data_IF_871885424822
#
_entry.id   IF_871885424822
#
_cell.length_a   1.000
_cell.length_b   1.000
_cell.length_c   1.000
_cell.angle_alpha   90.00
_cell.angle_beta   90.00
_cell.angle_gamma   90.00
#
_symmetry.space_group_name_H-M   'P 1'
#
loop_
_entity.id
_entity.type
_entity.pdbx_description
1 polymer ?
#
# COMPACT_ATOMS: atom_id res chain seq x y z
N UNK A 1 -13.27 22.88 -16.19
CA UNK A 1 -13.63 22.01 -14.86
C UNK A 1 -14.57 20.88 -15.37
N UNK A 2 -13.52 19.68 -15.98
CA UNK A 2 -13.91 18.53 -16.97
C UNK A 2 -14.47 17.23 -15.42
N UNK A 3 -15.31 16.51 -15.71
CA UNK A 3 -15.54 15.19 -14.19
C UNK A 3 -14.39 14.49 -14.03
N UNK A 4 -13.37 14.46 -14.63
CA UNK A 4 -11.34 14.04 -14.70
C UNK A 4 -11.04 14.70 -13.29
N UNK A 5 -10.92 16.26 -13.75
CA UNK A 5 -10.36 17.10 -12.94
C UNK A 5 -11.34 16.91 -11.50
N UNK A 6 -12.41 16.82 -11.51
CA UNK A 6 -13.44 16.76 -10.04
C UNK A 6 -13.02 15.56 -9.15
N UNK A 7 -12.43 14.40 -9.91
CA UNK A 7 -12.56 12.97 -9.17
C UNK A 7 -10.73 13.26 -9.39
N UNK A 8 -9.93 13.60 -9.64
CA UNK A 8 -8.45 14.44 -8.75
C UNK A 8 -8.64 14.73 -7.60
N UNK A 9 -10.01 15.91 -7.60
CA UNK A 9 -9.59 17.38 -6.67
C UNK A 9 -10.02 15.97 -5.23
N UNK A 10 -11.29 15.46 -5.09
CA UNK A 10 -11.44 14.54 -4.34
C UNK A 10 -10.61 13.22 -3.87
N UNK A 11 -9.99 13.02 -5.11
CA UNK A 11 -8.91 11.55 -4.29
C UNK A 11 -7.87 12.90 -3.57
N UNK A 12 -7.39 13.46 -4.04
CA UNK A 12 -6.51 13.97 -3.37
C UNK A 12 -6.92 14.55 -1.64
N UNK A 13 -7.97 15.12 -1.74
CA UNK A 13 -8.35 15.39 -0.20
C UNK A 13 -8.81 14.00 0.85
N UNK A 14 -9.36 12.72 -0.22
CA UNK A 14 -9.65 11.58 0.78
C UNK A 14 -8.30 10.79 1.01
N UNK A 15 -7.06 10.64 -0.18
CA UNK A 15 -5.58 10.33 0.84
C UNK A 15 -4.96 11.18 1.60
N UNK A 16 -5.60 12.74 1.81
CA UNK A 16 -4.79 13.59 2.37
C UNK A 16 -5.24 12.83 3.93
N UNK A 17 -6.38 12.82 4.40
CA UNK A 17 -7.33 12.89 4.99
C UNK A 17 -7.47 11.03 5.87
N UNK A 18 -7.96 10.15 4.74
CA UNK A 18 -7.47 8.55 5.42
C UNK A 18 -6.74 7.59 5.08
N UNK A 19 -5.61 8.78 4.17
CA UNK A 19 -4.50 7.55 3.79
C UNK A 19 -3.44 7.14 4.73
N UNK A 20 -2.80 6.14 5.07
CA UNK A 20 -1.92 5.79 5.38
C UNK A 20 -0.31 5.87 4.86
N UNK A 21 0.15 6.89 5.90
CA UNK A 21 1.88 7.01 5.58
C UNK A 21 2.75 5.91 5.22
N UNK A 22 3.13 6.16 3.80
CA UNK A 22 4.63 4.41 3.60
C UNK A 22 5.47 5.57 3.21
N UNK A 23 6.76 5.49 3.74
CA UNK A 23 7.98 5.73 3.18
C UNK A 23 8.64 5.04 2.34
N UNK A 24 9.30 5.37 0.69
CA UNK A 24 9.46 4.23 -0.03
C UNK A 24 10.80 5.12 -0.27
N UNK A 25 12.18 3.45 0.11
CA UNK A 25 13.32 4.41 -0.63
C UNK A 25 13.63 4.44 -1.98
N UNK A 26 14.06 5.56 -1.92
CA UNK A 26 14.17 6.94 -3.17
C UNK A 26 13.44 7.88 -3.51
N UNK A 27 12.60 7.78 -2.33
CA UNK A 27 11.43 9.02 -2.73
C UNK A 27 11.85 9.89 -1.11
N UNK A 28 11.79 11.52 -1.51
CA UNK A 28 11.93 12.40 -0.11
C UNK A 28 10.32 12.19 0.50
N UNK A 29 9.09 12.34 -0.19
CA UNK A 29 7.96 12.47 0.34
C UNK A 29 6.93 10.98 0.90
N UNK A 30 6.60 11.08 1.43
CA UNK A 30 5.90 9.93 2.28
C UNK A 30 4.67 9.54 0.58
N UNK A 31 4.46 8.17 1.01
CA UNK A 31 3.19 8.23 -0.23
C UNK A 31 2.18 7.65 0.63
N UNK A 32 1.01 8.05 0.12
CA UNK A 32 -0.54 8.70 1.29
C UNK A 32 -1.59 7.24 0.12
N UNK A 33 -1.50 5.73 1.31
CA UNK A 33 -1.69 4.59 0.35
C UNK A 33 -2.83 3.75 1.35
N UNK A 34 -3.53 3.27 1.08
CA UNK A 34 -4.51 2.05 1.35
C UNK A 34 -3.77 0.79 2.34
N UNK A 35 -2.85 0.52 3.54
CA UNK A 35 -2.46 -0.37 4.13
C UNK A 35 -3.52 -1.53 4.66
N UNK A 36 -3.65 -2.54 3.79
CA UNK A 36 -4.28 -4.21 4.22
C UNK A 36 -3.32 -5.23 4.34
N UNK A 37 -3.42 -5.39 6.20
CA UNK A 37 -2.60 -6.92 6.32
C UNK A 37 -3.59 -7.51 6.95
N UNK A 38 -3.92 -8.85 5.54
CA UNK A 38 -4.63 -9.69 6.39
C UNK A 38 -3.68 -10.54 7.36
N UNK A 39 -3.98 -9.85 8.73
CA UNK A 39 -3.47 -10.58 9.82
C UNK A 39 -4.18 -11.49 10.50
N UNK A 40 -5.10 -11.71 10.07
CA UNK A 40 -6.68 -12.53 11.11
C UNK A 40 -6.29 -13.82 10.27
N UNK A 41 -5.90 -15.02 10.30
CA UNK A 41 -6.22 -16.30 9.71
C UNK A 41 -7.23 -16.71 9.98
N UNK A 42 -8.29 -17.46 8.77
CA UNK A 42 -9.29 -17.96 9.43
C UNK A 42 -9.27 -18.81 10.39
N UNK A 43 -10.07 -18.61 11.96
CA UNK A 43 -9.95 -18.91 13.07
C UNK A 43 -10.56 -20.20 13.01
N UNK A 44 -10.94 -21.26 12.43
CA UNK A 44 -11.14 -22.42 12.22
C UNK A 44 -11.64 -23.40 11.16
N UNK A 45 -10.93 -24.60 10.57
CA UNK A 45 -10.85 -25.17 9.55
C UNK A 45 -10.03 -24.95 8.37
N UNK A 46 -9.16 -25.28 9.04
CA UNK A 46 -7.54 -25.24 8.28
C UNK A 46 -7.53 -25.28 6.60
N UNK A 47 -6.81 -24.22 5.61
CA UNK A 47 -5.63 -24.07 5.28
C UNK A 47 -4.28 -23.10 6.07
N UNK A 48 -3.52 -23.40 6.50
CA UNK A 48 -2.36 -22.49 6.96
C UNK A 48 -1.14 -22.20 5.42
N UNK A 49 -2.54 -21.14 4.98
CA UNK A 49 -1.72 -20.52 3.45
C UNK A 49 -0.90 -19.88 4.58
N UNK A 50 0.72 -19.96 4.57
CA UNK A 50 1.55 -19.00 4.91
C UNK A 50 1.73 -17.81 4.38
N UNK A 51 1.26 -17.23 3.26
CA UNK A 51 0.70 -16.17 1.95
C UNK A 51 -0.14 -15.15 3.20
N UNK A 52 1.08 -15.20 3.68
CA UNK A 52 0.43 -13.45 4.28
C UNK A 52 0.99 -12.15 3.23
N UNK A 53 0.48 -11.66 2.24
CA UNK A 53 0.77 -10.61 1.41
C UNK A 53 0.27 -9.35 1.83
N UNK A 54 0.85 -8.54 3.15
CA UNK A 54 0.47 -7.05 3.43
C UNK A 54 0.17 -6.42 1.48
N UNK A 55 -0.97 -5.58 1.77
CA UNK A 55 -0.92 -4.74 0.45
C UNK A 55 -0.85 -3.43 0.62
N UNK A 56 -0.48 -2.62 0.24
CA UNK A 56 -0.35 -1.38 0.24
C UNK A 56 -0.98 -0.55 -1.02
N UNK A 57 -2.31 0.03 -1.16
CA UNK A 57 -2.60 0.13 -2.56
C UNK A 57 -2.57 1.75 -2.61
N UNK A 58 -1.61 2.40 -3.91
CA UNK A 58 -1.16 3.75 -3.87
C UNK A 58 -2.11 4.21 -5.25
N UNK A 59 -1.72 5.48 -5.76
CA UNK A 59 -2.66 5.81 -7.21
C UNK A 59 -1.48 5.62 -7.77
N UNK A 60 -1.66 5.29 -9.26
CA UNK A 60 -0.96 5.04 -10.28
C UNK A 60 -0.03 6.35 -10.43
N UNK A 61 -0.29 7.49 -10.47
CA UNK A 61 0.48 8.51 -10.32
C UNK A 61 1.81 8.38 -9.53
N UNK A 62 1.62 8.06 -7.98
CA UNK A 62 2.42 7.32 -7.25
C UNK A 62 2.85 5.97 -7.34
N UNK A 63 2.91 5.32 -8.41
CA UNK A 63 3.42 4.00 -8.57
C UNK A 63 4.74 4.33 -9.71
N UNK A 64 5.01 5.42 -10.50
CA UNK A 64 5.54 5.31 -11.48
C UNK A 64 7.05 5.58 -10.62
N UNK A 65 8.00 4.56 -11.06
CA UNK A 65 9.44 4.76 -10.99
C UNK A 65 9.22 3.65 -9.59
N UNK A 66 8.22 2.84 -9.40
CA UNK A 66 8.77 1.84 -8.74
C UNK A 66 9.09 0.85 -8.73
N UNK A 67 9.66 -0.16 -7.93
CA UNK A 67 10.64 -1.02 -8.64
C UNK A 67 10.60 -2.70 -7.48
N UNK A 68 11.07 -3.75 -7.71
CA UNK A 68 10.96 -4.73 -6.87
C UNK A 68 12.31 -4.89 -6.42
N UNK A 69 12.43 -5.10 -4.53
CA UNK A 69 12.93 -4.88 -3.90
C UNK A 69 13.55 -3.43 -3.36
N UNK A 70 12.22 -2.77 -3.30
CA UNK A 70 12.51 -1.28 -2.75
C UNK A 70 12.17 -1.65 -1.52
N UNK A 71 12.94 -0.81 0.01
CA UNK A 71 12.46 -0.92 1.12
C UNK A 71 10.62 0.24 1.53
N UNK A 72 10.26 -0.41 1.89
CA UNK A 72 8.69 0.57 1.91
C UNK A 72 8.55 0.62 3.77
N UNK A 73 8.73 1.35 4.28
CA UNK A 73 8.31 1.40 5.78
C UNK A 73 6.69 2.36 5.78
N UNK A 74 5.99 1.42 6.47
CA UNK A 74 4.84 1.77 6.83
C UNK A 74 4.67 2.73 8.25
N UNK A 75 3.81 3.42 8.23
CA UNK A 75 4.68 4.51 9.84
C UNK A 75 2.93 4.27 10.38
N UNK A 76 2.54 2.82 10.58
CA UNK A 76 1.36 2.68 11.17
C UNK A 76 2.12 1.68 13.05
N UNK A 77 0.97 2.00 13.97
CA UNK A 77 1.56 1.02 14.80
C UNK A 77 1.60 -0.43 14.80
N UNK A 78 3.20 -0.98 15.01
CA UNK A 78 3.29 -2.53 15.06
C UNK A 78 2.50 -3.61 15.22
N UNK A 79 1.43 -3.28 16.07
CA UNK A 79 -0.14 -3.85 16.03
C UNK A 79 -0.95 -3.75 14.88
N UNK A 80 -1.15 -2.88 14.21
CA UNK A 80 -1.89 -2.86 13.17
C UNK A 80 -1.29 -3.02 11.48
N UNK A 81 0.42 -3.40 11.94
CA UNK A 81 1.20 -4.05 10.98
C UNK A 81 2.29 -3.05 10.17
N UNK A 82 2.51 -1.88 10.86
CA UNK A 82 3.42 -0.96 10.44
C UNK A 82 4.91 -1.28 11.09
N UNK A 83 5.76 -0.77 10.12
CA UNK A 83 7.39 -1.53 10.23
C UNK A 83 7.82 -1.46 8.71
N UNK A 84 9.04 -1.91 8.22
CA UNK A 84 9.62 -2.32 7.58
C UNK A 84 9.43 -3.64 6.46
N UNK A 85 9.18 -3.28 5.29
CA UNK A 85 8.84 -4.38 4.23
C UNK A 85 9.83 -3.67 2.78
N UNK A 86 9.30 -5.16 2.42
CA UNK A 86 10.01 -5.58 1.05
C UNK A 86 8.82 -5.55 -0.15
N UNK A 87 9.47 -4.26 -1.00
CA UNK A 87 8.40 -4.69 -2.38
C UNK A 87 8.58 -5.79 -3.37
N UNK A 88 7.68 -6.80 -3.07
CA UNK A 88 7.17 -7.94 -3.94
C UNK A 88 7.13 -7.73 -5.44
N UNK A 89 6.05 -6.81 -5.80
CA UNK A 89 5.53 -7.15 -6.86
C UNK A 89 4.10 -6.01 -7.07
N UNK A 90 4.23 -5.23 -7.77
CA UNK A 90 2.90 -4.49 -8.28
C UNK A 90 2.11 -4.76 -9.22
N UNK A 91 0.50 -4.92 -8.85
CA UNK A 91 -0.26 -5.61 -9.11
C UNK A 91 -1.02 -4.40 -9.47
N UNK A 92 -1.48 -3.67 -10.74
CA UNK A 92 -2.40 -2.40 -11.09
C UNK A 92 -3.98 -3.15 -11.08
N UNK A 93 -4.82 -2.64 -9.99
CA UNK A 93 -6.23 -3.25 -9.78
C UNK A 93 -7.23 -2.33 -11.29
N UNK A 94 -6.65 -1.46 -11.60
CA UNK A 94 -7.61 -1.05 -12.40
C UNK A 94 -8.77 -0.16 -12.39
N UNK A 95 -8.94 0.33 -11.65
CA UNK A 95 -9.39 1.27 -11.02
C UNK A 95 -9.18 2.57 -10.76
N UNK A 96 -7.76 2.56 -11.16
CA UNK A 96 -6.60 3.72 -11.04
C UNK A 96 -5.60 3.59 -10.02
N UNK A 97 -5.72 2.60 -9.08
CA UNK A 97 -4.77 2.07 -7.66
C UNK A 97 -3.96 1.00 -8.27
N UNK A 98 -2.69 1.16 -7.72
CA UNK A 98 -1.80 -0.10 -8.06
C UNK A 98 -1.67 -0.56 -6.78
N UNK A 99 -2.14 -1.81 -5.82
CA UNK A 99 -1.80 -2.96 -5.44
C UNK A 99 -0.18 -3.42 -5.32
N UNK A 100 1.03 -2.17 -3.95
CA UNK A 100 2.19 -2.93 -3.29
C UNK A 100 2.19 -4.15 -2.63
N UNK A 101 2.52 -5.11 -3.78
CA UNK A 101 2.59 -6.49 -2.34
C UNK A 101 4.06 -6.54 -1.75
N UNK A 102 3.60 -6.77 -0.23
CA UNK A 102 4.95 -6.59 0.72
C UNK A 102 5.41 -7.63 1.05
N UNK A 103 6.73 -7.84 1.68
CA UNK A 103 7.12 -8.50 2.51
C UNK A 103 7.72 -8.12 3.49
N UNK A 104 7.21 -8.82 4.71
CA UNK A 104 8.18 -8.17 6.37
C UNK A 104 9.53 -8.68 6.08
N UNK A 105 10.53 -7.42 5.94
CA UNK A 105 12.14 -7.89 6.78
C UNK A 105 11.97 -8.56 7.91
N UNK A 106 13.00 -9.67 8.36
CA UNK A 106 13.12 -10.31 9.55
C UNK A 106 13.97 -9.52 10.15
#
# INVERSE_FOLDING_TARGET
MAFRDLIDDIDDVVFETLGDSAQIEGRAEPVLGMFAAPWKAPQFGKVHTGLREPRFEVRVKDSDGLSKGLRVTIDLPTLDGGGDYDLLQLEPGGDGLVALILRKRP
#
